data_IF_119404525322
#
_entry.id   IF_119404525322
#
_cell.length_a   1.000
_cell.length_b   1.000
_cell.length_c   1.000
_cell.angle_alpha   90.00
_cell.angle_beta   90.00
_cell.angle_gamma   90.00
#
_symmetry.space_group_name_H-M   'P 1'
#
loop_
_entity.id
_entity.type
_entity.pdbx_description
1 polymer ?
#
# COMPACT_ATOMS: atom_id res chain seq x y z
N UNK A 1 -2.03 -5.13 15.61
CA UNK A 1 -3.32 -6.06 15.23
C UNK A 1 -3.41 -6.76 14.25
N UNK A 2 -2.22 -6.90 13.14
CA UNK A 2 -2.67 -7.18 11.43
C UNK A 2 -0.84 -7.16 11.42
N UNK A 3 -0.27 -8.32 11.50
CA UNK A 3 1.04 -8.70 11.38
C UNK A 3 1.46 -8.63 9.82
N UNK A 4 0.35 -8.92 9.02
CA UNK A 4 0.50 -9.32 7.82
C UNK A 4 -0.40 -9.64 6.67
N UNK A 5 -0.49 -8.52 6.15
CA UNK A 5 -1.68 -8.29 4.81
C UNK A 5 -1.51 -9.27 3.74
N UNK A 6 -2.18 -10.39 3.33
CA UNK A 6 -1.67 -11.16 2.14
C UNK A 6 -2.61 -10.83 0.89
N UNK A 7 -3.95 -10.38 1.46
CA UNK A 7 -4.67 -9.66 0.46
C UNK A 7 -5.36 -7.91 0.47
N UNK A 8 -4.41 -7.41 0.16
CA UNK A 8 -4.55 -5.98 0.65
C UNK A 8 -5.77 -5.30 -0.27
N UNK A 9 -6.06 -5.42 -1.39
CA UNK A 9 -7.32 -5.19 -2.75
C UNK A 9 -8.79 -5.52 -2.02
N UNK A 10 -8.54 -6.86 -1.08
CA UNK A 10 -9.68 -7.27 -0.52
C UNK A 10 -9.71 -6.43 1.01
N UNK A 11 -8.67 -6.32 1.62
CA UNK A 11 -8.88 -5.33 3.12
C UNK A 11 -9.65 -3.84 2.45
N UNK A 12 -8.50 -3.21 1.72
CA UNK A 12 -9.17 -2.10 1.00
C UNK A 12 -10.40 -1.81 1.01
N UNK A 13 -11.62 -3.10 -0.08
CA UNK A 13 -12.84 -2.73 -0.04
C UNK A 13 -13.45 -2.96 1.44
N UNK A 14 -12.82 -4.02 2.28
CA UNK A 14 -13.69 -4.52 3.39
C UNK A 14 -13.75 -3.35 4.28
N UNK A 15 -12.14 -1.92 4.54
CA UNK A 15 -12.12 -1.20 5.33
C UNK A 15 -13.32 -0.08 4.99
N UNK A 16 -13.79 0.40 3.30
CA UNK A 16 -14.18 1.03 2.50
C UNK A 16 -15.65 0.70 3.54
N UNK A 17 -15.98 0.02 3.21
CA UNK A 17 -17.86 -0.48 3.75
C UNK A 17 -17.56 -0.79 5.21
N UNK A 18 -16.83 -0.72 6.03
CA UNK A 18 -16.74 -0.65 7.39
C UNK A 18 -17.25 0.80 8.25
N UNK A 19 -18.54 1.11 8.54
CA UNK A 19 -19.11 2.56 8.63
C UNK A 19 -18.04 2.72 10.23
N UNK A 20 -17.84 3.90 9.96
CA UNK A 20 -16.81 5.14 10.58
C UNK A 20 -15.37 5.42 10.50
N UNK A 21 -15.15 4.16 9.34
CA UNK A 21 -14.13 4.45 8.57
C UNK A 21 -14.08 5.35 7.46
N UNK A 22 -13.19 5.97 7.49
CA UNK A 22 -13.54 7.47 6.41
C UNK A 22 -12.34 7.60 5.07
N UNK A 23 -10.94 7.00 5.76
CA UNK A 23 -10.44 6.44 4.22
C UNK A 23 -9.14 5.02 5.30
N UNK A 24 -8.73 4.52 4.20
CA UNK A 24 -7.38 3.26 4.66
C UNK A 24 -6.27 4.18 3.91
N UNK A 25 -5.18 3.63 4.67
CA UNK A 25 -4.16 3.98 4.56
C UNK A 25 -3.13 2.85 3.14
N UNK A 26 -4.07 2.23 2.25
CA UNK A 26 -3.75 1.33 1.12
C UNK A 26 -3.99 1.63 -0.05
N UNK A 27 -2.39 2.13 -0.49
CA UNK A 27 -1.99 2.80 -2.01
C UNK A 27 -2.35 1.45 -2.66
N UNK A 28 -3.11 0.79 -3.40
CA UNK A 28 -2.98 -0.19 -4.25
C UNK A 28 -3.22 -0.01 -5.31
N UNK A 29 -2.03 -0.37 -6.59
CA UNK A 29 -2.50 -0.09 -7.56
C UNK A 29 -1.77 1.42 -8.30
N UNK A 30 -1.75 2.38 -7.31
CA UNK A 30 -1.58 4.13 -7.66
C UNK A 30 -0.50 4.17 -8.08
N UNK A 31 0.89 3.31 -7.78
CA UNK A 31 2.51 3.85 -7.59
C UNK A 31 2.80 3.12 -8.85
N UNK A 32 3.32 4.46 -10.20
CA UNK A 32 3.95 3.97 -11.22
C UNK A 32 5.65 3.91 -11.27
N UNK A 33 5.83 4.51 -10.13
CA UNK A 33 7.48 4.60 -9.81
C UNK A 33 7.81 4.67 -8.21
N UNK A 34 8.74 3.83 -8.09
CA UNK A 34 9.14 3.76 -6.65
C UNK A 34 10.74 4.05 -6.66
N UNK A 35 11.20 5.46 -5.79
CA UNK A 35 12.45 5.63 -5.74
C UNK A 35 12.63 5.20 -3.97
N UNK A 36 14.28 4.31 -4.60
CA UNK A 36 14.65 3.34 -2.80
C UNK A 36 16.06 4.12 -2.68
N UNK A 37 15.85 4.65 -1.63
CA UNK A 37 17.26 5.32 -1.40
C UNK A 37 17.64 4.26 -0.23
N UNK A 38 19.22 3.72 -0.68
CA UNK A 38 20.07 2.52 -0.21
C UNK A 38 21.23 3.19 0.19
N UNK A 39 21.95 2.02 0.95
CA UNK A 39 23.29 2.20 1.77
C UNK A 39 24.33 2.66 0.39
N UNK A 40 23.80 1.89 -0.54
CA UNK A 40 24.54 1.25 -1.98
C UNK A 40 24.40 2.85 -2.93
N UNK A 41 23.11 3.53 -2.35
CA UNK A 41 22.79 5.12 -3.37
C UNK A 41 21.44 4.32 -3.63
N UNK A 42 21.02 5.37 -4.93
CA UNK A 42 19.64 5.10 -5.45
C UNK A 42 19.29 4.29 -6.10
N UNK A 43 18.25 3.57 -5.96
CA UNK A 43 17.40 2.72 -6.73
C UNK A 43 16.14 2.95 -7.61
N UNK A 44 15.74 3.39 -8.41
CA UNK A 44 14.60 3.52 -9.34
C UNK A 44 13.84 1.86 -9.75
N UNK A 45 12.52 1.65 -9.24
CA UNK A 45 11.80 1.03 -9.34
C UNK A 45 10.16 1.14 -10.27
N UNK A 46 10.32 0.82 -11.93
CA UNK A 46 9.10 0.91 -12.24
C UNK A 46 7.92 0.08 -12.89
N UNK A 47 6.78 0.30 -12.64
CA UNK A 47 6.02 -0.69 -12.97
C UNK A 47 5.52 -0.95 -14.28
#
# INVERSE_FOLDING_TARGET
>A
HIEKIVEPEKLAKELDLTVGVVEHGLFNGMVKKVIVARKTGIQLIEK
#
